data_IF_963360476447
#
_entry.id   IF_963360476447
#
_cell.length_a   1.000
_cell.length_b   1.000
_cell.length_c   1.000
_cell.angle_alpha   90.00
_cell.angle_beta   90.00
_cell.angle_gamma   90.00
#
_symmetry.space_group_name_H-M   'P 1'
#
loop_
_entity.id
_entity.type
_entity.pdbx_description
1 polymer ?
#
# COMPACT_ATOMS: atom_id res chain seq x y z
N UNK A 1 3.92 4.39 5.13
CA UNK A 1 2.49 4.74 5.59
C UNK A 1 1.16 3.86 5.49
N UNK A 2 0.20 3.90 5.73
CA UNK A 2 -0.72 2.71 5.43
C UNK A 2 -2.10 2.99 4.73
N UNK A 3 -2.48 2.39 3.52
CA UNK A 3 -3.58 2.72 2.86
C UNK A 3 -4.25 1.41 2.53
N UNK A 4 -5.27 1.87 1.61
CA UNK A 4 -6.20 0.90 0.75
C UNK A 4 -6.44 0.97 -0.84
N UNK A 5 -6.25 0.18 -1.33
CA UNK A 5 -5.89 -0.27 -2.97
C UNK A 5 -6.86 -0.14 -2.99
N UNK A 6 -7.59 1.06 -4.19
CA UNK A 6 -8.78 1.61 -4.62
C UNK A 6 -9.04 0.97 -6.02
N UNK A 7 -7.70 0.58 -7.01
CA UNK A 7 -7.98 0.19 -8.14
C UNK A 7 -6.52 -0.65 -8.69
N UNK A 8 -6.56 -1.55 -9.09
CA UNK A 8 -5.23 -2.07 -9.50
C UNK A 8 -5.19 -2.78 -10.90
N UNK A 9 -4.70 -2.18 -11.93
CA UNK A 9 -4.77 -3.08 -13.45
C UNK A 9 -3.33 -3.71 -13.26
N UNK A 10 -3.46 -5.05 -13.16
CA UNK A 10 -2.97 -6.57 -12.94
C UNK A 10 -1.62 -6.46 -14.24
N UNK A 11 -2.35 -6.05 -15.66
CA UNK A 11 -1.44 -6.01 -17.05
C UNK A 11 -0.33 -4.64 -16.86
N UNK A 12 -0.86 -3.79 -16.88
CA UNK A 12 0.04 -2.60 -16.76
C UNK A 12 0.66 -2.54 -15.48
N UNK A 13 0.60 -2.82 -14.06
CA UNK A 13 0.81 -2.22 -12.57
C UNK A 13 0.43 -1.31 -12.31
N UNK A 14 -0.12 -0.57 -12.93
CA UNK A 14 -1.12 0.87 -12.73
C UNK A 14 -1.90 0.70 -11.80
N UNK A 15 -2.02 2.18 -10.84
CA UNK A 15 -3.21 1.75 -9.85
C UNK A 15 -3.24 2.90 -9.02
N UNK A 16 -4.27 2.76 -8.00
CA UNK A 16 -4.49 3.82 -7.16
C UNK A 16 -4.41 3.33 -6.19
N UNK A 17 -4.23 3.67 -4.22
CA UNK A 17 -4.53 3.47 -3.05
C UNK A 17 -5.18 5.09 -2.75
N UNK A 18 -5.99 5.00 -1.01
CA UNK A 18 -6.26 5.89 -0.54
C UNK A 18 -5.50 5.91 0.57
N UNK A 19 -4.68 7.25 0.78
CA UNK A 19 -3.95 7.27 2.06
C UNK A 19 -5.07 6.88 3.33
N UNK A 20 -4.61 6.39 4.41
CA UNK A 20 -5.66 6.51 5.49
C UNK A 20 -5.40 7.40 6.45
N UNK A 21 -4.75 8.43 6.50
CA UNK A 21 -4.40 9.75 7.13
C UNK A 21 -5.14 10.65 6.69
N UNK A 22 -5.10 11.34 5.51
CA UNK A 22 -5.96 12.06 5.06
C UNK A 22 -7.06 11.66 3.90
N UNK A 23 -7.15 10.75 3.23
CA UNK A 23 -7.58 10.17 2.48
C UNK A 23 -7.42 10.74 1.08
N UNK A 24 -6.31 11.09 0.57
CA UNK A 24 -5.59 11.37 -0.14
C UNK A 24 -5.81 9.67 -1.02
N UNK A 25 -6.13 10.17 -2.79
CA UNK A 25 -5.70 9.27 -3.88
C UNK A 25 -3.89 9.40 -3.83
N UNK A 26 -3.57 8.22 -4.35
CA UNK A 26 -2.21 8.35 -4.53
C UNK A 26 -1.91 7.19 -4.99
N UNK A 27 -1.12 7.65 -6.32
CA UNK A 27 -0.39 6.52 -7.54
C UNK A 27 0.21 5.62 -7.22
N UNK A 28 0.23 4.48 -7.72
CA UNK A 28 1.41 3.26 -7.04
C UNK A 28 2.56 3.49 -8.46
N UNK A 29 3.83 3.59 -7.69
CA UNK A 29 5.24 3.59 -8.49
C UNK A 29 5.26 2.92 -9.30
N UNK A 30 5.67 2.62 -10.90
CA UNK A 30 6.29 1.01 -11.53
C UNK A 30 6.74 0.14 -10.97
N UNK A 31 7.56 0.84 -9.88
CA UNK A 31 8.24 -0.10 -9.21
C UNK A 31 7.77 -0.47 -7.82
N UNK A 32 6.47 -0.36 -7.78
CA UNK A 32 5.46 -0.66 -6.61
C UNK A 32 5.54 -1.81 -5.45
N UNK A 33 6.00 -3.10 -6.36
CA UNK A 33 5.98 -4.46 -6.19
C UNK A 33 6.89 -4.89 -6.04
N UNK A 34 8.48 -3.86 -5.88
CA UNK A 34 9.92 -4.28 -6.57
C UNK A 34 10.09 -5.10 -4.93
N UNK A 35 10.38 -6.47 -4.45
CA UNK A 35 10.90 -6.61 -3.20
C UNK A 35 9.78 -7.10 -3.01
N UNK A 36 8.49 -7.05 -2.84
CA UNK A 36 7.43 -7.48 -2.09
C UNK A 36 7.23 -8.84 -2.17
N UNK A 37 6.07 -9.26 -1.48
CA UNK A 37 5.71 -10.54 -0.95
C UNK A 37 4.82 -10.39 -2.47
N UNK A 38 3.70 -9.25 -2.71
CA UNK A 38 2.34 -9.55 -3.45
C UNK A 38 3.03 -9.09 -5.15
N UNK A 39 2.32 -10.50 -5.55
CA UNK A 39 2.30 -10.76 -7.08
C UNK A 39 1.15 -9.91 -8.03
N UNK A 40 0.22 -9.92 -6.99
CA UNK A 40 -1.02 -8.96 -7.61
C UNK A 40 -1.90 -8.55 -6.40
N UNK A 41 -1.98 -6.75 -6.78
CA UNK A 41 -2.85 -6.44 -5.70
C UNK A 41 -4.37 -6.42 -6.43
N UNK A 42 -5.47 -6.81 -4.58
CA UNK A 42 -6.75 -6.29 -4.78
C UNK A 42 -7.28 -4.69 -4.54
N UNK A 43 -8.59 -4.83 -4.75
CA UNK A 43 -8.98 -3.07 -4.63
C UNK A 43 -10.02 -3.86 -3.07
N UNK A 44 -9.48 -2.78 -2.01
CA UNK A 44 -9.71 -3.20 -0.77
C UNK A 44 -8.87 -3.98 -0.08
N UNK A 45 -7.35 -4.14 -0.54
CA UNK A 45 -6.46 -4.27 0.48
C UNK A 45 -5.80 -3.55 0.70
N UNK A 46 -5.50 -3.51 2.31
CA UNK A 46 -4.75 -2.36 2.78
C UNK A 46 -3.47 -2.94 3.10
N UNK A 47 -2.65 -2.36 2.69
CA UNK A 47 -1.13 -1.96 2.37
C UNK A 47 -0.26 -1.01 3.53
N UNK A 48 0.74 -1.36 3.83
CA UNK A 48 1.68 -0.31 3.70
C UNK A 48 2.57 -0.03 2.32
N UNK A 49 2.90 1.06 2.36
CA UNK A 49 3.87 1.77 1.70
C UNK A 49 4.85 2.83 2.06
N UNK A 50 5.60 3.79 1.16
CA UNK A 50 6.59 4.77 0.95
C UNK A 50 5.92 5.47 0.08
N UNK A 51 6.86 6.20 -0.14
CA UNK A 51 6.77 7.42 -1.22
C UNK A 51 7.75 7.59 -1.99
N UNK A 52 7.91 7.66 -2.80
CA UNK A 52 8.91 8.01 -4.12
C UNK A 52 9.35 9.40 -3.83
N UNK A 53 10.16 9.91 -4.93
CA UNK A 53 10.52 11.30 -5.17
C UNK A 53 9.39 12.09 -6.02
N UNK A 54 8.76 11.54 -6.40
CA UNK A 54 7.80 11.80 -6.90
C UNK A 54 6.09 12.10 -6.51
N UNK A 55 6.63 11.55 -5.05
CA UNK A 55 4.71 11.38 -4.39
C UNK A 55 3.88 10.35 -4.60
N UNK A 56 4.57 8.81 -5.45
CA UNK A 56 4.07 8.15 -5.82
C UNK A 56 4.17 7.11 -4.86
N UNK A 57 3.16 5.58 -4.30
CA UNK A 57 3.34 5.01 -3.39
C UNK A 57 4.47 3.60 -4.22
N UNK A 58 5.13 3.81 -3.10
CA UNK A 58 6.59 2.34 -3.57
C UNK A 58 6.69 1.43 -2.37
N UNK A 59 7.13 0.50 -2.53
CA UNK A 59 7.67 -0.81 -1.44
C UNK A 59 6.78 -1.49 -0.79
N UNK A 60 5.23 -1.33 -1.58
CA UNK A 60 4.15 -1.92 -0.56
C UNK A 60 4.55 -3.59 0.13
N UNK A 61 4.05 -3.43 0.90
CA UNK A 61 4.12 -4.49 2.04
C UNK A 61 3.12 -4.71 3.55
N UNK A 62 3.14 -5.91 3.44
CA UNK A 62 1.85 -6.49 4.43
C UNK A 62 1.53 -5.78 5.25
N UNK A 63 0.15 -4.87 5.82
CA UNK A 63 0.47 -4.04 6.99
C UNK A 63 0.23 -5.47 8.34
N UNK A 64 1.37 -5.06 8.91
CA UNK A 64 1.58 -5.61 10.40
C UNK A 64 0.47 -4.53 11.21
N UNK A 65 -0.45 -4.97 11.86
CA UNK A 65 -1.23 -4.72 12.73
C UNK A 65 -0.15 -4.23 13.93
N UNK A 66 0.30 -3.20 14.47
CA UNK A 66 0.98 -2.84 15.40
C UNK A 66 0.30 -4.02 16.39
N UNK A 67 1.30 -4.80 16.84
CA UNK A 67 1.38 -5.59 17.89
C UNK A 67 0.00 -5.08 18.76
N UNK A 68 -1.01 -6.24 18.72
CA UNK A 68 -1.58 -6.38 19.50
C UNK A 68 -1.24 -6.19 21.03
N UNK A 69 -0.18 -5.27 21.76
CA UNK A 69 0.51 -6.16 22.69
C UNK A 69 -0.50 -6.35 23.58
N UNK A 70 0.05 -7.84 24.50
CA UNK A 70 -1.05 -8.29 25.55
C UNK A 70 -1.36 -7.27 26.39
N UNK A 71 -2.41 -6.23 26.35
CA UNK A 71 -2.13 -5.57 28.06
C UNK A 71 -1.81 -5.93 28.93
N UNK A 72 -1.02 -5.16 29.81
CA UNK A 72 -0.34 -5.65 31.13
C UNK A 72 -1.54 -5.52 31.85
N UNK A 73 -1.83 -6.65 32.49
CA UNK A 73 -2.90 -6.61 33.96
C UNK A 73 -2.61 -6.09 35.10
#
# INVERSE_FOLDING_TARGET
MQGVIKSYDPVTGDGVLVDEADLADVDLADDALEGSLFRMLRQGQRVQFDLDDDGRATRLRIGSEVDMGTPEL
#
